data_IF_943411848856
#
_entry.id   IF_943411848856
#
_cell.length_a   1.000
_cell.length_b   1.000
_cell.length_c   1.000
_cell.angle_alpha   90.00
_cell.angle_beta   90.00
_cell.angle_gamma   90.00
#
_symmetry.space_group_name_H-M   'P 1'
#
loop_
_entity.id
_entity.type
_entity.pdbx_description
1 polymer ?
#
# COMPACT_ATOMS: atom_id res chain seq x y z
N UNK A 1 -66.27 0.85 34.23
CA UNK A 1 -65.60 0.00 33.54
C UNK A 1 -64.78 0.19 32.57
N UNK A 2 -63.26 0.32 32.68
CA UNK A 2 -62.32 0.60 31.84
C UNK A 2 -62.02 -0.14 31.45
N UNK A 3 -61.80 0.35 29.88
CA UNK A 3 -61.07 -0.80 28.97
C UNK A 3 -60.46 0.57 27.92
N UNK A 4 -58.53 1.03 28.46
CA UNK A 4 -57.16 1.12 28.04
C UNK A 4 -57.20 0.43 26.87
N UNK A 5 -57.25 0.92 25.01
CA UNK A 5 -56.16 -0.16 24.22
C UNK A 5 -55.89 0.61 23.86
N UNK A 6 -54.30 0.63 24.44
CA UNK A 6 -52.97 0.79 24.17
C UNK A 6 -52.70 0.47 22.97
N UNK A 7 -52.62 1.30 21.59
CA UNK A 7 -52.07 0.72 20.74
C UNK A 7 -50.39 0.91 20.39
N UNK A 8 -49.89 -0.04 20.65
CA UNK A 8 -48.61 0.09 20.92
C UNK A 8 -48.17 0.70 19.12
N UNK A 9 -46.96 1.21 18.85
CA UNK A 9 -46.36 1.39 17.53
C UNK A 9 -45.23 0.71 17.33
N UNK A 10 -46.01 -0.42 16.33
CA UNK A 10 -44.85 -1.26 16.04
C UNK A 10 -43.74 -0.40 15.73
N UNK A 11 -42.07 -0.27 16.40
CA UNK A 11 -41.04 -0.16 15.95
C UNK A 11 -40.46 -1.01 14.59
N UNK A 12 -40.88 -0.13 13.36
CA UNK A 12 -40.16 -0.82 12.31
C UNK A 12 -38.06 -0.69 12.27
N UNK A 13 -37.93 -1.88 12.79
CA UNK A 13 -36.46 -1.93 12.53
C UNK A 13 -36.53 -1.97 11.19
N UNK A 14 -35.59 -1.06 10.46
CA UNK A 14 -35.17 -0.97 9.13
C UNK A 14 -34.40 -1.65 9.18
N UNK A 15 -33.89 -3.01 8.45
CA UNK A 15 -33.37 -4.08 8.81
C UNK A 15 -32.61 -3.59 7.20
N UNK A 16 -31.33 -2.70 7.43
CA UNK A 16 -30.20 -2.19 6.50
C UNK A 16 -30.20 -3.37 5.31
N UNK A 17 -30.91 -2.84 3.92
CA UNK A 17 -30.50 -3.53 2.83
C UNK A 17 -29.35 -3.79 2.57
N UNK A 18 -28.46 -4.71 2.33
CA UNK A 18 -27.05 -4.98 1.87
C UNK A 18 -27.45 -4.58 0.52
N UNK A 19 -27.12 -3.39 0.28
CA UNK A 19 -27.00 -3.21 -0.81
C UNK A 19 -25.70 -3.88 -2.15
N UNK A 20 -26.27 -5.16 -2.43
CA UNK A 20 -25.43 -6.26 -3.30
C UNK A 20 -26.19 -6.24 -4.40
N UNK A 21 -25.17 -5.47 -5.78
CA UNK A 21 -25.64 -5.33 -6.79
C UNK A 21 -25.50 -6.57 -7.87
N UNK A 22 -26.35 -6.80 -8.87
CA UNK A 22 -26.61 -7.80 -9.52
C UNK A 22 -25.20 -7.65 -11.27
N UNK A 23 -24.44 -7.11 -11.18
CA UNK A 23 -23.79 -6.54 -12.26
C UNK A 23 -22.65 -5.37 -11.84
N UNK A 24 -21.47 -5.84 -12.89
CA UNK A 24 -20.14 -4.55 -12.30
C UNK A 24 -21.16 -3.05 -12.75
N UNK A 25 -21.68 -3.06 -13.24
CA UNK A 25 -21.72 -1.78 -14.32
C UNK A 25 -23.04 -0.95 -13.22
N UNK A 26 -23.83 -1.96 -12.29
CA UNK A 26 -24.08 -1.19 -11.43
C UNK A 26 -23.55 -1.20 -10.05
N UNK A 27 -22.41 -1.77 -9.91
CA UNK A 27 -21.37 -1.72 -8.67
C UNK A 27 -20.75 -0.44 -9.16
N UNK A 28 -20.13 -0.06 -10.08
CA UNK A 28 -19.76 1.66 -10.60
C UNK A 28 -20.70 2.32 -10.60
N UNK A 29 -22.01 2.67 -10.63
CA UNK A 29 -22.89 3.24 -10.91
C UNK A 29 -23.12 3.39 -8.71
N UNK A 30 -22.98 2.62 -8.15
CA UNK A 30 -23.67 2.73 -6.76
C UNK A 30 -22.65 3.30 -6.11
N UNK A 31 -21.07 3.10 -6.35
CA UNK A 31 -19.62 3.84 -6.03
C UNK A 31 -19.95 5.25 -6.38
N UNK A 32 -20.37 5.67 -7.49
CA UNK A 32 -20.68 6.99 -7.84
C UNK A 32 -21.45 7.66 -7.48
N UNK A 33 -22.94 7.03 -6.88
CA UNK A 33 -24.15 7.51 -6.38
C UNK A 33 -23.76 8.12 -5.04
N UNK A 34 -22.80 7.10 -4.39
CA UNK A 34 -22.31 7.61 -2.96
C UNK A 34 -21.16 8.29 -2.91
N UNK A 35 -20.50 9.02 -4.33
CA UNK A 35 -19.42 9.71 -4.07
C UNK A 35 -20.37 11.01 -4.64
N UNK A 36 -21.40 11.14 -5.36
CA UNK A 36 -22.63 11.78 -5.41
C UNK A 36 -23.26 12.51 -3.74
N UNK A 37 -23.48 12.23 -3.57
CA UNK A 37 -24.37 12.21 -1.72
C UNK A 37 -23.37 12.09 -1.37
N UNK A 38 -21.89 11.96 -0.82
CA UNK A 38 -21.23 12.02 -0.16
C UNK A 38 -21.56 11.68 1.45
N UNK A 39 -22.32 10.11 0.92
CA UNK A 39 -22.83 9.21 2.06
C UNK A 39 -22.00 8.04 2.53
N UNK A 40 -21.10 8.14 3.15
CA UNK A 40 -19.70 7.02 3.58
C UNK A 40 -20.79 6.43 3.76
N UNK A 41 -22.12 6.01 4.52
CA UNK A 41 -22.85 4.97 5.35
C UNK A 41 -23.81 3.68 3.72
N UNK A 42 -23.62 4.46 3.13
CA UNK A 42 -24.05 3.99 1.87
C UNK A 42 -22.49 3.16 1.25
N UNK A 43 -22.04 4.00 0.99
CA UNK A 43 -21.01 2.79 0.21
C UNK A 43 -20.24 2.39 0.88
N UNK A 44 -19.91 2.24 2.53
CA UNK A 44 -19.72 0.99 3.00
C UNK A 44 -20.79 -0.18 3.18
N UNK A 45 -21.88 -0.16 2.85
CA UNK A 45 -22.26 -1.03 2.88
C UNK A 45 -22.54 -2.07 1.51
N UNK A 46 -21.73 -1.25 0.20
CA UNK A 46 -20.99 -1.89 -1.06
C UNK A 46 -20.35 -3.33 -0.65
N UNK A 47 -19.83 -3.39 0.53
CA UNK A 47 -18.45 -4.01 1.05
C UNK A 47 -19.16 -5.18 1.70
N UNK A 48 -18.61 -6.53 1.17
CA UNK A 48 -19.10 -7.30 1.60
C UNK A 48 -18.30 -7.41 3.66
N UNK A 49 -19.57 -8.00 4.43
CA UNK A 49 -19.37 -8.40 5.39
C UNK A 49 -18.14 -9.34 5.90
N UNK A 50 -17.49 -9.73 6.80
CA UNK A 50 -16.15 -10.70 7.38
C UNK A 50 -17.18 -11.67 7.65
N UNK A 51 -18.24 -11.73 7.91
CA UNK A 51 -19.28 -13.16 8.37
C UNK A 51 -19.78 -13.50 6.79
N UNK A 52 -20.19 -12.94 5.91
CA UNK A 52 -20.46 -13.29 4.75
C UNK A 52 -19.02 -14.10 3.89
N UNK A 53 -18.16 -13.17 3.67
CA UNK A 53 -16.60 -13.80 3.44
C UNK A 53 -16.62 -15.50 3.75
N UNK A 54 -16.62 -15.27 5.15
CA UNK A 54 -16.28 -16.39 6.05
C UNK A 54 -17.09 -17.64 5.79
N UNK A 55 -18.55 -16.87 5.59
CA UNK A 55 -19.22 -18.21 5.56
C UNK A 55 -19.63 -18.84 3.89
N UNK A 56 -19.10 -18.12 2.83
CA UNK A 56 -18.50 -18.45 1.90
C UNK A 56 -17.15 -19.28 1.16
N UNK A 57 -16.37 -18.90 2.53
CA UNK A 57 -14.87 -19.96 2.58
C UNK A 57 -15.29 -21.42 3.40
N UNK A 58 -15.90 -21.38 4.16
CA UNK A 58 -16.78 -22.52 4.82
C UNK A 58 -17.88 -23.22 4.08
N UNK A 59 -18.27 -23.15 3.02
CA UNK A 59 -18.95 -23.64 2.11
C UNK A 59 -18.27 -24.02 0.66
N UNK A 60 -16.78 -23.77 0.72
CA UNK A 60 -16.12 -24.14 -0.05
C UNK A 60 -14.96 -25.24 0.40
N UNK A 61 -15.01 -26.38 -1.01
CA UNK A 61 -14.70 -27.48 -0.45
C UNK A 61 -13.06 -27.59 -0.32
N UNK A 62 -12.51 -26.69 -0.39
CA UNK A 62 -11.15 -25.92 -0.67
C UNK A 62 -10.62 -26.42 0.99
N UNK A 63 -9.55 -27.07 1.05
CA UNK A 63 -9.24 -27.31 2.81
C UNK A 63 -8.02 -26.45 2.67
N UNK A 64 -7.10 -26.23 1.42
CA UNK A 64 -5.92 -25.12 1.87
C UNK A 64 -6.46 -24.09 2.15
N UNK A 65 -6.95 -23.13 1.47
CA UNK A 65 -8.26 -21.57 1.92
C UNK A 65 -8.28 -21.82 2.73
N UNK A 66 -9.11 -22.92 3.40
CA UNK A 66 -10.05 -22.81 4.94
C UNK A 66 -8.57 -22.52 5.67
N UNK A 67 -7.55 -23.62 5.36
CA UNK A 67 -6.08 -23.46 6.72
C UNK A 67 -5.82 -21.83 6.38
N UNK A 68 -5.89 -21.37 5.45
CA UNK A 68 -4.94 -19.98 4.75
C UNK A 68 -5.24 -18.67 5.68
N UNK A 69 -6.93 -18.67 5.59
CA UNK A 69 -7.57 -17.59 6.43
C UNK A 69 -8.02 -18.13 7.67
N UNK A 70 -8.15 -18.72 8.50
CA UNK A 70 -8.35 -19.73 9.37
C UNK A 70 -7.19 -19.16 10.13
N UNK A 71 -5.82 -19.05 9.76
CA UNK A 71 -4.60 -19.28 10.34
C UNK A 71 -4.06 -17.50 10.45
N UNK A 72 -4.50 -16.65 8.83
CA UNK A 72 -4.80 -15.67 9.19
C UNK A 72 -6.16 -14.92 8.60
N UNK A 73 -7.10 -14.24 9.85
CA UNK A 73 -8.36 -13.98 9.35
C UNK A 73 -7.90 -12.41 8.46
N UNK A 74 -7.36 -11.92 9.21
CA UNK A 74 -6.93 -10.67 8.21
C UNK A 74 -7.32 -9.95 7.15
N UNK A 75 -6.61 -11.38 6.38
CA UNK A 75 -6.98 -11.24 4.92
C UNK A 75 -8.04 -11.40 4.41
N UNK A 76 -9.48 -11.76 5.13
CA UNK A 76 -10.54 -11.65 5.17
C UNK A 76 -10.69 -10.20 5.55
N UNK A 77 -10.80 -9.49 6.95
CA UNK A 77 -11.10 -8.86 7.79
C UNK A 77 -10.72 -7.32 6.49
N UNK A 78 -9.53 -7.42 5.97
CA UNK A 78 -9.55 -5.86 5.46
C UNK A 78 -10.70 -5.50 4.41
N UNK A 79 -11.30 -6.87 3.48
CA UNK A 79 -12.35 -6.67 2.91
C UNK A 79 -13.89 -5.61 3.76
N UNK A 80 -13.68 -6.06 5.17
CA UNK A 80 -14.71 -5.74 5.73
C UNK A 80 -14.64 -4.76 6.34
N UNK A 81 -15.51 -2.98 6.07
CA UNK A 81 -15.55 -1.35 6.42
C UNK A 81 -15.59 -1.97 8.52
N UNK A 82 -15.78 -2.75 9.22
CA UNK A 82 -15.85 -2.61 10.40
C UNK A 82 -14.57 -3.03 11.09
N UNK A 83 -13.76 -3.91 10.05
CA UNK A 83 -12.44 -4.32 10.21
C UNK A 83 -11.20 -3.67 9.98
N UNK A 84 -11.50 -2.95 8.88
CA UNK A 84 -10.65 -1.93 8.22
C UNK A 84 -11.29 -0.33 8.07
N UNK A 85 -11.02 -0.24 8.80
CA UNK A 85 -11.79 1.64 8.52
C UNK A 85 -10.75 2.32 7.52
N UNK A 86 -9.79 2.06 7.00
CA UNK A 86 -9.53 2.77 6.05
C UNK A 86 -9.94 2.59 4.74
N UNK A 87 -11.09 1.66 4.34
CA UNK A 87 -12.07 2.01 3.55
C UNK A 87 -12.82 3.40 3.49
N UNK A 88 -13.55 3.73 4.61
CA UNK A 88 -14.23 4.93 5.28
C UNK A 88 -13.12 6.29 5.17
N UNK A 89 -12.14 5.77 5.80
CA UNK A 89 -10.86 7.20 5.71
C UNK A 89 -10.68 7.84 4.33
N UNK A 90 -10.46 6.72 3.50
CA UNK A 90 -9.68 6.87 1.74
C UNK A 90 -11.10 7.60 1.26
N UNK A 91 -12.04 7.08 1.67
CA UNK A 91 -13.65 7.52 1.11
C UNK A 91 -13.83 8.89 1.49
N UNK A 92 -13.83 9.28 2.41
CA UNK A 92 -13.79 10.51 2.80
C UNK A 92 -12.86 11.21 2.04
N UNK A 93 -11.37 10.86 2.50
CA UNK A 93 -10.44 11.97 1.62
C UNK A 93 -10.46 12.04 0.12
N UNK A 94 -10.73 10.84 -0.88
CA UNK A 94 -11.05 11.19 -2.16
C UNK A 94 -12.29 12.15 -2.38
N UNK A 95 -13.18 11.98 -1.73
CA UNK A 95 -14.34 13.19 -1.25
C UNK A 95 -14.17 14.10 -1.15
N UNK A 96 -12.95 14.62 0.00
CA UNK A 96 -12.83 15.82 0.12
C UNK A 96 -11.66 16.39 -1.32
N UNK A 97 -10.95 15.18 -1.16
CA UNK A 97 -9.80 16.03 -2.17
C UNK A 97 -10.65 16.57 -3.84
N UNK A 98 -11.53 15.54 -4.17
CA UNK A 98 -12.72 16.10 -5.50
C UNK A 98 -12.79 17.46 -4.86
N UNK A 99 -13.63 17.88 -4.04
CA UNK A 99 -14.18 19.31 -3.65
C UNK A 99 -12.84 20.66 -3.50
N UNK A 100 -11.74 20.21 -3.15
CA UNK A 100 -10.49 20.53 -2.91
C UNK A 100 -9.90 20.99 -4.59
N UNK A 101 -10.23 20.09 -5.71
CA UNK A 101 -9.88 20.06 -6.82
C UNK A 101 -11.30 20.48 -7.13
N UNK A 102 -11.79 21.24 -7.03
CA UNK A 102 -13.09 21.85 -8.04
C UNK A 102 -14.22 21.02 -8.77
N UNK A 103 -14.05 20.06 -8.22
CA UNK A 103 -15.08 18.63 -8.97
C UNK A 103 -16.35 19.04 -8.24
N UNK A 104 -17.50 19.07 -8.82
CA UNK A 104 -18.89 19.25 -8.03
C UNK A 104 -19.48 17.80 -8.27
N UNK A 105 -19.53 17.34 -7.24
CA UNK A 105 -19.67 15.75 -6.71
C UNK A 105 -21.14 15.71 -7.26
N UNK A 106 -22.51 16.78 -6.95
CA UNK A 106 -23.38 16.49 -7.61
C UNK A 106 -23.82 16.43 -8.76
N UNK A 107 -22.91 16.79 -9.99
CA UNK A 107 -23.03 17.10 -11.08
C UNK A 107 -22.10 15.76 -11.97
N UNK A 108 -21.54 15.20 -11.61
CA UNK A 108 -20.79 14.20 -12.31
C UNK A 108 -21.51 13.08 -13.04
N UNK A 109 -21.24 13.62 -14.57
CA UNK A 109 -21.74 12.30 -15.28
C UNK A 109 -20.48 11.08 -15.86
N UNK A 110 -21.09 9.68 -15.74
CA UNK A 110 -19.97 8.46 -16.10
C UNK A 110 -19.97 9.09 -17.45
N UNK A 111 -18.78 8.90 -17.74
CA UNK A 111 -17.79 8.81 -18.90
C UNK A 111 -18.04 7.25 -19.24
N UNK A 112 -16.96 6.89 -18.31
CA UNK A 112 -16.24 5.34 -19.26
C UNK A 112 -15.69 4.87 -17.85
N UNK A 113 -15.59 3.64 -17.54
CA UNK A 113 -14.83 3.14 -16.85
C UNK A 113 -13.92 1.94 -17.87
N UNK A 114 -12.55 1.63 -16.99
CA UNK A 114 -11.54 0.59 -17.58
C UNK A 114 -10.81 0.03 -16.07
N UNK A 115 -11.54 -1.42 -16.23
CA UNK A 115 -11.56 -2.35 -14.79
C UNK A 115 -10.72 -3.57 -15.76
N UNK A 116 -9.45 -3.63 -15.24
CA UNK A 116 -9.03 -4.98 -15.01
C UNK A 116 -8.87 -6.08 -14.05
N UNK A 117 -8.71 -6.97 -14.14
CA UNK A 117 -8.20 -8.51 -13.28
C UNK A 117 -7.29 -8.39 -12.70
N UNK A 118 -7.24 -8.07 -10.85
CA UNK A 118 -6.61 -8.10 -10.38
C UNK A 118 -5.64 -9.23 -10.32
N UNK A 119 -4.25 -9.41 -9.99
CA UNK A 119 -3.60 -10.61 -9.65
C UNK A 119 -3.69 -10.69 -8.65
N UNK A 120 -3.57 -12.57 -8.09
CA UNK A 120 -3.86 -12.86 -7.05
C UNK A 120 -2.39 -12.42 -6.37
N UNK A 121 -1.55 -12.11 -4.96
CA UNK A 121 -0.41 -12.71 -5.08
C UNK A 121 -0.59 -13.47 -4.21
N UNK A 122 0.47 -13.90 -3.41
CA UNK A 122 1.26 -15.20 -3.11
C UNK A 122 0.29 -15.38 -1.56
N UNK A 123 0.39 -14.14 -0.92
CA UNK A 123 -0.41 -14.07 0.50
C UNK A 123 -2.19 -14.61 0.29
N UNK A 124 -2.35 -14.35 -1.20
CA UNK A 124 -4.12 -14.61 -1.00
C UNK A 124 -4.64 -15.36 -1.56
N UNK A 125 -3.74 -16.45 -2.13
CA UNK A 125 -3.74 -17.83 -2.56
C UNK A 125 -5.13 -18.25 -1.71
N UNK A 126 -5.87 -18.62 -2.34
CA UNK A 126 -7.55 -19.04 -2.56
C UNK A 126 -8.70 -18.22 -2.36
N UNK A 127 -8.17 -17.12 -2.31
CA UNK A 127 -9.26 -15.61 -1.93
C UNK A 127 -9.77 -16.07 -3.39
N UNK A 128 -9.71 -16.50 -4.92
CA UNK A 128 -9.78 -17.27 -6.05
C UNK A 128 -11.48 -17.78 -5.82
N UNK A 129 -11.39 -18.72 -4.76
CA UNK A 129 -12.50 -19.88 -4.06
C UNK A 129 -13.39 -18.95 -3.64
N UNK A 130 -13.17 -18.18 -3.17
CA UNK A 130 -14.30 -17.20 -2.28
C UNK A 130 -14.69 -16.14 -3.09
N UNK A 131 -14.14 -15.05 -3.48
CA UNK A 131 -13.98 -14.40 -4.44
C UNK A 131 -13.54 -14.49 -6.14
N UNK A 132 -14.13 -14.89 -7.06
CA UNK A 132 -14.01 -15.87 -8.34
C UNK A 132 -13.41 -14.60 -9.13
N UNK A 133 -13.94 -13.39 -8.92
CA UNK A 133 -13.45 -12.08 -9.66
C UNK A 133 -13.31 -10.84 -8.96
N UNK A 134 -12.14 -10.20 -9.00
CA UNK A 134 -11.07 -8.72 -8.47
C UNK A 134 -11.36 -8.58 -9.23
N UNK A 135 -11.14 -7.11 -9.72
CA UNK A 135 -11.08 -5.63 -10.53
C UNK A 135 -10.10 -4.71 -10.07
N UNK A 136 -9.92 -4.08 -10.51
CA UNK A 136 -9.08 -2.86 -10.14
C UNK A 136 -8.88 -1.92 -11.20
N UNK A 137 -9.05 -0.67 -10.81
CA UNK A 137 -8.78 0.01 -12.12
C UNK A 137 -9.05 1.54 -12.18
N UNK A 138 -10.03 2.32 -12.94
CA UNK A 138 -10.24 3.65 -13.11
C UNK A 138 -11.67 3.81 -13.66
N UNK A 139 -12.55 4.87 -12.90
CA UNK A 139 -13.56 5.34 -13.04
C UNK A 139 -13.37 7.03 -13.44
N UNK A 140 -13.67 7.39 -14.82
CA UNK A 140 -13.82 8.58 -15.74
C UNK A 140 -15.03 9.05 -15.71
N UNK A 141 -15.08 10.58 -15.10
CA UNK A 141 -16.22 11.18 -15.13
C UNK A 141 -15.99 12.70 -15.90
N UNK A 142 -17.11 12.96 -16.14
CA UNK A 142 -16.87 14.55 -16.66
C UNK A 142 -18.01 15.43 -15.51
N UNK A 143 -17.16 16.37 -14.71
CA UNK A 143 -17.97 17.47 -13.92
C UNK A 143 -19.03 18.27 -14.76
N UNK A 144 -20.24 18.33 -14.96
CA UNK A 144 -20.92 18.53 -16.14
C UNK A 144 -21.27 20.25 -16.05
N UNK A 145 -20.44 21.10 -14.82
CA UNK A 145 -20.45 22.62 -15.01
C UNK A 145 -19.28 23.02 -15.23
N UNK A 146 -18.28 21.83 -14.89
CA UNK A 146 -16.62 22.87 -15.08
C UNK A 146 -16.81 22.08 -16.44
N UNK A 147 -16.41 21.06 -17.05
CA UNK A 147 -16.54 20.56 -18.72
C UNK A 147 -14.93 19.88 -17.87
N UNK A 148 -14.56 19.84 -17.02
CA UNK A 148 -13.21 18.83 -16.65
C UNK A 148 -13.51 17.38 -16.36
N UNK A 149 -12.94 16.47 -17.18
CA UNK A 149 -12.34 15.17 -16.61
C UNK A 149 -11.75 14.80 -15.46
N UNK A 150 -12.56 14.21 -14.91
CA UNK A 150 -11.76 13.70 -13.31
C UNK A 150 -11.72 11.69 -13.74
N UNK A 151 -10.56 11.06 -13.18
CA UNK A 151 -10.21 10.05 -13.26
C UNK A 151 -10.32 9.68 -11.16
N UNK A 152 -10.94 8.26 -11.04
CA UNK A 152 -10.75 8.27 -10.26
C UNK A 152 -10.62 6.79 -9.94
N UNK A 153 -9.22 6.36 -8.90
CA UNK A 153 -9.07 4.97 -9.19
C UNK A 153 -9.55 4.21 -8.27
N UNK A 154 -10.25 2.93 -8.10
CA UNK A 154 -10.39 1.69 -7.55
C UNK A 154 -10.24 0.82 -7.58
N UNK A 155 -10.18 -0.08 -6.59
CA UNK A 155 -9.58 -1.47 -6.13
C UNK A 155 -10.64 -2.50 -5.75
N UNK A 156 -10.28 -3.32 -5.61
CA UNK A 156 -11.68 -4.42 -5.15
C UNK A 156 -12.51 -4.14 -5.13
N UNK A 157 -13.28 -4.64 -6.73
CA UNK A 157 -14.59 -5.18 -7.14
C UNK A 157 -14.71 -6.17 -7.11
N UNK A 158 -15.21 -6.80 -6.45
CA UNK A 158 -15.59 -8.34 -6.36
C UNK A 158 -16.86 -8.57 -6.83
N UNK A 159 -16.06 -9.87 -7.44
CA UNK A 159 -17.75 -10.94 -7.96
C UNK A 159 -17.50 -12.19 -7.33
N UNK A 160 -18.44 -12.35 -6.57
CA UNK A 160 -18.96 -13.61 -5.42
C UNK A 160 -20.81 -13.57 -5.79
N UNK A 161 -20.66 -15.65 -5.94
CA UNK A 161 -21.75 -15.81 -6.10
C UNK A 161 -22.88 -14.84 -6.74
N UNK A 162 -22.33 -15.00 -8.07
CA UNK A 162 -23.09 -13.99 -9.22
C UNK A 162 -23.52 -12.28 -8.32
N UNK A 163 -23.24 -11.76 -7.46
CA UNK A 163 -23.16 -10.47 -7.06
C UNK A 163 -21.96 -9.90 -6.93
N UNK A 164 -21.98 -8.12 -6.69
CA UNK A 164 -20.98 -7.88 -6.98
C UNK A 164 -20.86 -6.21 -5.86
N UNK A 165 -19.49 -6.49 -5.25
CA UNK A 165 -19.48 -6.08 -3.68
C UNK A 165 -17.97 -4.71 -3.79
N UNK A 166 -17.73 -4.38 -3.21
CA UNK A 166 -16.68 -3.48 -2.81
C UNK A 166 -16.38 -2.00 -3.99
N UNK A 167 -14.79 -2.40 -4.59
CA UNK A 167 -14.76 -0.79 -5.22
C UNK A 167 -14.23 0.09 -3.87
N UNK A 168 -13.07 -0.19 -3.09
CA UNK A 168 -11.96 0.97 -2.69
C UNK A 168 -11.86 1.91 -3.14
N UNK A 169 -12.27 3.08 -3.19
CA UNK A 169 -11.63 4.35 -3.70
C UNK A 169 -10.79 4.75 -3.19
N UNK A 170 -9.45 5.09 -3.83
CA UNK A 170 -8.07 5.15 -3.49
C UNK A 170 -7.75 6.54 -3.83
N UNK A 171 -8.29 7.28 -4.93
CA UNK A 171 -7.57 8.90 -5.39
C UNK A 171 -8.33 8.94 -6.36
N UNK A 172 -8.72 10.32 -6.34
CA UNK A 172 -9.50 11.06 -7.26
C UNK A 172 -8.51 12.22 -8.07
N UNK A 173 -7.78 12.81 -8.87
CA UNK A 173 -7.33 13.60 -10.12
C UNK A 173 -8.41 14.22 -11.34
N UNK A 174 -7.77 15.27 -11.62
CA UNK A 174 -8.00 15.97 -12.78
C UNK A 174 -7.23 15.77 -14.15
N UNK A 175 -7.91 14.54 -14.74
CA UNK A 175 -7.07 14.50 -16.19
C UNK A 175 -8.40 13.42 -16.88
N UNK A 176 -7.85 13.63 -18.41
CA UNK A 176 -8.38 13.02 -19.79
C UNK A 176 -8.24 11.71 -19.94
N UNK A 177 -6.88 11.25 -19.86
CA UNK A 177 -6.24 9.87 -19.66
C UNK A 177 -5.57 9.23 -18.50
N UNK A 178 -5.39 7.85 -18.66
CA UNK A 178 -4.74 7.05 -18.07
C UNK A 178 -3.50 7.65 -17.85
N UNK A 179 -2.40 8.00 -18.68
CA UNK A 179 -1.13 8.19 -18.60
C UNK A 179 -0.82 9.62 -18.35
N UNK A 180 -2.15 10.52 -18.61
CA UNK A 180 -1.73 11.92 -17.59
C UNK A 180 -2.02 11.81 -16.36
N UNK A 181 -3.25 10.92 -16.46
CA UNK A 181 -3.39 10.38 -14.37
C UNK A 181 -1.71 9.76 -13.84
N UNK A 182 -1.00 9.31 -14.24
CA UNK A 182 0.00 8.70 -14.19
C UNK A 182 1.35 9.60 -14.09
N UNK A 183 0.99 10.38 -14.88
CA UNK A 183 2.18 11.57 -14.55
C UNK A 183 2.00 12.12 -13.32
N UNK A 184 0.66 12.83 -13.27
CA UNK A 184 0.24 13.54 -12.01
C UNK A 184 0.13 12.56 -10.88
N UNK A 185 0.41 11.72 -10.45
CA UNK A 185 -0.04 10.71 -9.58
C UNK A 185 1.66 10.63 -8.84
N UNK A 186 2.44 10.77 -10.08
CA UNK A 186 3.76 10.82 -10.04
C UNK A 186 4.45 12.16 -9.62
N UNK A 187 3.65 12.93 -9.92
CA UNK A 187 4.13 14.11 -9.34
C UNK A 187 3.61 15.17 -8.01
N UNK A 188 2.17 14.23 -7.62
CA UNK A 188 1.53 14.50 -5.92
C UNK A 188 2.94 13.82 -5.20
N UNK A 189 3.12 12.50 -5.92
CA UNK A 189 4.45 11.37 -4.78
C UNK A 189 5.29 11.93 -4.50
N UNK A 190 5.94 12.63 -5.60
CA UNK A 190 7.37 13.35 -5.64
C UNK A 190 7.02 14.30 -4.89
N UNK A 191 5.95 15.26 -4.82
CA UNK A 191 5.69 16.49 -3.92
C UNK A 191 5.43 15.76 -2.47
N UNK A 192 4.83 14.80 -2.29
CA UNK A 192 4.22 14.14 -0.58
C UNK A 192 5.61 13.66 0.01
N UNK A 193 6.48 12.89 -0.95
CA UNK A 193 8.03 12.59 -0.29
C UNK A 193 8.38 13.58 0.06
N UNK A 194 8.83 14.80 -0.73
CA UNK A 194 9.55 15.92 -0.56
C UNK A 194 8.90 16.65 1.01
N UNK A 195 7.55 16.33 1.30
CA UNK A 195 7.42 17.54 1.97
C UNK A 195 7.57 16.44 3.17
N UNK A 196 7.36 15.05 3.09
CA UNK A 196 8.00 13.94 4.23
C UNK A 196 9.44 14.05 4.78
N UNK A 197 9.98 13.98 3.41
CA UNK A 197 11.68 14.37 3.89
C UNK A 197 12.23 15.45 4.58
N UNK A 198 11.55 16.81 4.09
CA UNK A 198 11.41 17.99 5.13
C UNK A 198 11.03 17.99 6.62
N UNK A 199 9.87 17.42 6.86
CA UNK A 199 9.41 17.02 8.26
C UNK A 199 10.41 16.21 8.86
N UNK A 200 11.27 15.29 8.32
CA UNK A 200 12.35 14.16 8.90
C UNK A 200 13.35 14.33 9.20
N UNK A 201 13.71 15.51 8.08
CA UNK A 201 14.74 16.30 8.45
C UNK A 201 15.07 17.64 8.23
N UNK A 202 14.14 18.39 8.95
CA UNK A 202 14.73 19.90 9.51
C UNK A 202 15.71 20.34 9.51
N UNK A 203 15.95 20.80 8.05
CA UNK A 203 17.85 21.44 8.56
C UNK A 203 17.99 22.49 9.30
N UNK A 204 19.02 21.69 10.71
CA UNK A 204 19.40 22.46 11.68
C UNK A 204 20.80 22.62 10.59
N UNK A 205 20.73 23.80 10.20
CA UNK A 205 21.51 24.69 9.98
C UNK A 205 21.26 26.12 8.73
N UNK A 206 21.11 26.73 9.53
CA UNK A 206 21.31 28.54 9.01
C UNK A 206 21.94 29.31 9.97
N UNK A 207 23.03 28.98 9.92
CA UNK A 207 23.78 29.93 10.80
C UNK A 207 24.64 30.58 9.65
N UNK A 208 24.19 32.18 9.21
CA UNK A 208 25.13 33.46 8.67
C UNK A 208 24.50 34.47 9.45
N UNK A 209 25.73 35.02 10.45
CA UNK A 209 26.10 35.87 10.93
C UNK A 209 25.80 37.34 9.76
N UNK A 210 24.77 38.00 10.18
CA UNK A 210 25.45 39.68 9.91
C UNK A 210 23.90 40.63 10.56
N UNK A 211 23.57 40.96 11.93
CA UNK A 211 23.31 42.33 11.95
C UNK A 211 22.47 43.07 12.27
N UNK A 212 21.51 42.72 13.15
CA UNK A 212 20.71 43.85 14.20
C UNK A 212 19.47 44.20 13.77
N UNK A 213 17.93 44.03 14.50
CA UNK A 213 17.86 44.72 15.56
C UNK A 213 15.94 44.24 15.93
N UNK A 214 16.56 43.92 17.33
CA UNK A 214 15.87 43.45 18.55
C UNK A 214 13.87 43.12 18.65
N UNK A 215 13.82 43.16 19.45
CA UNK A 215 12.72 42.07 19.86
C UNK A 215 11.44 41.94 19.65
N UNK A 216 10.59 40.73 19.59
CA UNK A 216 9.48 40.73 20.99
C UNK A 216 8.31 39.18 21.17
N UNK A 217 8.31 38.62 21.80
CA UNK A 217 7.52 37.48 22.06
C UNK A 217 7.79 35.89 21.94
N UNK A 218 8.06 35.75 23.18
CA UNK A 218 8.25 33.71 23.37
C UNK A 218 6.36 33.34 23.36
N UNK A 219 6.24 32.09 23.09
CA UNK A 219 5.04 31.74 23.71
C UNK A 219 5.45 30.73 24.91
N UNK A 220 4.26 30.61 25.32
CA UNK A 220 4.24 29.98 26.40
C UNK A 220 3.93 28.34 26.73
N UNK A 221 4.52 27.62 27.66
CA UNK A 221 4.77 26.09 28.19
C UNK A 221 3.61 26.59 29.20
N UNK A 222 3.21 24.97 29.68
CA UNK A 222 2.27 25.12 31.17
C UNK A 222 0.76 24.78 30.84
N UNK A 223 -0.13 24.23 30.64
CA UNK A 223 -0.07 22.79 32.00
C UNK A 223 -1.06 21.75 31.52
N UNK A 224 -0.83 20.89 31.74
CA UNK A 224 -1.24 20.03 33.51
C UNK A 224 -2.58 19.73 33.21
N UNK A 225 -3.07 18.86 33.87
CA UNK A 225 -2.60 17.33 34.39
C UNK A 225 -3.61 16.22 34.53
N UNK A 226 -3.41 15.31 34.56
CA UNK A 226 -3.74 13.74 35.55
C UNK A 226 -5.40 13.38 35.97
N UNK A 227 -5.74 12.52 35.39
CA UNK A 227 -6.48 11.29 36.65
C UNK A 227 -5.48 9.89 36.37
N UNK A 228 -4.97 9.50 37.33
CA UNK A 228 -4.60 8.31 37.76
C UNK A 228 -6.29 7.16 38.28
N UNK A 229 -6.39 6.34 38.03
CA UNK A 229 -6.40 4.90 39.03
C UNK A 229 -6.46 3.87 38.47
N UNK A 230 -5.68 2.42 38.69
CA UNK A 230 -6.60 1.10 39.04
C UNK A 230 -6.39 0.09 37.70
N UNK A 231 -5.53 -0.94 37.29
CA UNK A 231 -5.54 -2.04 37.69
C UNK A 231 -4.07 -2.81 36.77
N UNK A 232 -3.94 -3.81 37.60
CA UNK A 232 -2.25 -4.51 37.07
C UNK A 232 -2.68 -5.61 35.93
N UNK A 233 -1.96 -5.59 34.96
CA UNK A 233 -1.29 -6.89 34.60
C UNK A 233 -0.47 -6.47 33.39
N UNK A 234 1.17 -7.34 33.63
CA UNK A 234 2.19 -7.18 32.66
C UNK A 234 2.19 -7.51 31.47
N UNK A 235 2.39 -6.43 30.82
CA UNK A 235 2.91 -6.80 29.72
C UNK A 235 4.31 -6.16 28.86
N UNK A 236 5.41 -7.03 28.62
CA UNK A 236 6.72 -6.45 28.50
C UNK A 236 6.78 -5.45 26.87
N UNK A 237 6.91 -4.58 27.19
CA UNK A 237 7.12 -3.11 26.30
C UNK A 237 8.67 -3.54 25.96
N UNK A 238 8.63 -4.55 24.58
CA UNK A 238 10.27 -4.47 23.79
C UNK A 238 10.50 -2.80 23.68
N UNK A 239 11.84 -2.36 24.30
CA UNK A 239 12.40 -1.36 23.66
C UNK A 239 12.90 -1.19 22.22
N UNK A 240 13.17 -0.11 21.53
CA UNK A 240 13.26 -0.47 19.72
C UNK A 240 14.69 -0.47 20.23
N UNK A 241 14.95 -1.41 18.64
CA UNK A 241 16.58 -2.11 19.06
C UNK A 241 17.34 -1.00 18.33
N UNK A 242 18.49 0.01 18.54
CA UNK A 242 19.09 0.53 18.23
C UNK A 242 19.48 0.24 17.10
N UNK A 243 20.47 1.07 15.97
CA UNK A 243 20.79 1.01 14.61
C UNK A 243 21.74 -0.10 14.41
N UNK A 244 21.59 -1.21 13.65
CA UNK A 244 22.44 -2.02 13.02
C UNK A 244 24.11 -1.58 12.71
N UNK A 245 24.96 -2.00 13.21
CA UNK A 245 26.32 -1.45 13.10
C UNK A 245 26.54 -1.84 11.46
N UNK A 246 26.55 -1.49 10.27
CA UNK A 246 26.88 -1.04 8.90
C UNK A 246 28.27 -1.20 8.42
N UNK A 247 29.10 -2.43 8.44
CA UNK A 247 30.41 -1.91 8.04
C UNK A 247 30.86 -1.66 6.18
N UNK A 248 29.52 -2.56 5.29
CA UNK A 248 29.75 -1.81 3.80
C UNK A 248 28.52 -1.84 3.39
N UNK A 249 28.67 -0.62 2.48
CA UNK A 249 27.63 -0.33 1.32
C UNK A 249 28.26 -0.38 0.10
N UNK A 250 27.28 -1.13 -1.05
CA UNK A 250 27.67 -1.29 -2.51
C UNK A 250 26.05 -0.69 -3.14
N UNK A 251 26.22 -0.06 -4.13
CA UNK A 251 25.50 0.21 -4.96
C UNK A 251 25.38 -0.22 -6.70
N UNK A 252 24.49 -0.58 -7.20
CA UNK A 252 24.86 -1.32 -8.44
C UNK A 252 23.55 -0.93 -9.15
N UNK A 253 23.25 -0.47 -11.07
CA UNK A 253 23.05 0.00 -11.47
C UNK A 253 22.87 -1.31 -13.38
N UNK A 254 21.83 -1.68 -13.46
CA UNK A 254 22.58 -1.92 -14.87
C UNK A 254 21.29 -2.78 -15.23
N UNK A 255 20.63 -4.15 -16.17
CA UNK A 255 19.99 -4.85 -16.89
C UNK A 255 19.66 -6.04 -16.18
N UNK A 256 18.61 -6.21 -16.38
CA UNK A 256 17.92 -7.78 -16.79
C UNK A 256 17.54 -7.91 -19.11
N UNK A 257 18.40 -8.88 -19.39
CA UNK A 257 18.65 -9.13 -20.64
C UNK A 257 18.42 -7.99 -21.49
N UNK A 258 19.53 -7.06 -20.83
CA UNK A 258 19.99 -5.83 -21.82
C UNK A 258 18.64 -5.09 -21.85
N UNK A 259 17.60 -5.33 -21.54
CA UNK A 259 16.00 -4.21 -21.32
C UNK A 259 15.86 -4.00 -20.27
N UNK A 260 15.59 -4.50 -19.47
CA UNK A 260 14.56 -4.16 -18.09
C UNK A 260 15.58 -3.84 -17.15
N UNK A 261 15.78 -2.55 -16.55
CA UNK A 261 16.84 -1.37 -15.91
C UNK A 261 16.73 -1.62 -14.40
N UNK A 262 17.57 -1.90 -13.77
CA UNK A 262 17.62 -2.19 -12.62
C UNK A 262 18.78 -1.95 -11.88
N UNK A 263 18.06 -1.22 -10.21
CA UNK A 263 19.06 -1.18 -9.16
C UNK A 263 18.95 -1.94 -7.74
N UNK A 264 20.53 -2.33 -7.71
CA UNK A 264 20.19 -3.56 -6.57
C UNK A 264 21.57 -2.53 -5.62
N UNK A 265 20.82 -2.65 -4.12
CA UNK A 265 21.36 -2.12 -3.41
C UNK A 265 21.96 -3.25 -2.19
N UNK A 266 22.97 -2.77 -1.75
CA UNK A 266 23.04 -4.11 -0.18
C UNK A 266 24.06 -3.38 0.45
N UNK A 267 24.08 -3.94 1.89
CA UNK A 267 24.44 -3.59 2.56
C UNK A 267 25.11 -4.87 3.61
N UNK A 268 26.61 -4.48 4.11
CA UNK A 268 27.10 -5.75 4.97
C UNK A 268 26.78 -4.79 6.34
N UNK A 269 26.42 -6.08 7.53
CA UNK A 269 26.29 -6.13 8.98
C UNK A 269 27.48 -6.47 9.57
N UNK A 270 27.84 -5.65 10.98
CA UNK A 270 28.77 -6.83 11.36
C UNK A 270 28.02 -7.49 12.44
N UNK A 271 28.67 -8.57 12.97
CA UNK A 271 27.97 -9.46 13.92
C UNK A 271 29.49 -10.06 14.34
N UNK A 272 28.97 -11.17 15.31
CA UNK A 272 29.73 -11.97 15.74
C UNK A 272 30.56 -13.09 15.25
N UNK A 273 31.06 -12.95 13.71
CA UNK A 273 31.54 -13.58 13.19
C UNK A 273 33.26 -13.33 12.55
N UNK A 274 33.92 -13.97 12.49
CA UNK A 274 35.25 -13.39 12.29
C UNK A 274 35.82 -12.60 11.21
N UNK A 275 34.90 -12.55 9.96
CA UNK A 275 35.08 -11.52 8.86
C UNK A 275 34.39 -10.15 9.41
N UNK A 276 34.90 -8.78 8.77
CA UNK A 276 34.57 -7.74 8.99
C UNK A 276 32.64 -7.40 8.33
N UNK A 277 32.30 -8.62 7.63
CA UNK A 277 30.99 -8.66 7.40
C UNK A 277 30.32 -10.02 8.05
N UNK A 278 29.55 -9.59 8.61
CA UNK A 278 28.98 -11.40 8.65
C UNK A 278 27.47 -11.49 8.37
N UNK A 279 26.64 -10.58 7.74
CA UNK A 279 25.70 -10.98 6.82
C UNK A 279 25.50 -9.88 6.27
N UNK A 280 24.41 -9.88 4.80
CA UNK A 280 24.26 -9.23 4.09
C UNK A 280 22.53 -8.83 3.87
N UNK A 281 22.34 -7.52 3.78
CA UNK A 281 21.14 -7.75 3.32
C UNK A 281 21.15 -6.41 2.13
N UNK A 282 20.46 -7.07 1.32
CA UNK A 282 19.64 -6.75 -0.07
C UNK A 282 18.38 -6.04 -0.49
N UNK A 283 18.24 -5.31 -0.76
CA UNK A 283 16.91 -4.71 -1.83
C UNK A 283 17.40 -4.37 -3.40
N UNK A 284 16.21 -4.93 -4.27
CA UNK A 284 16.18 -4.38 -5.83
C UNK A 284 14.84 -3.51 -6.37
N UNK A 285 14.59 -2.77 -6.94
CA UNK A 285 13.73 -2.16 -7.83
C UNK A 285 14.12 -2.11 -9.07
N UNK A 286 13.33 -2.21 -10.16
CA UNK A 286 12.97 -1.98 -11.37
C UNK A 286 12.83 -0.45 -11.50
N UNK A 287 13.62 0.00 -12.83
CA UNK A 287 13.08 1.65 -12.96
C UNK A 287 12.20 2.64 -13.19
N UNK A 288 11.32 1.35 -13.60
CA UNK A 288 10.02 2.08 -13.40
C UNK A 288 8.83 1.46 -12.68
N UNK A 289 9.57 0.70 -11.20
CA UNK A 289 8.85 0.60 -9.99
C UNK A 289 8.87 1.42 -8.97
N UNK A 290 8.11 1.76 -7.92
CA UNK A 290 8.85 2.62 -7.32
C UNK A 290 8.72 1.47 -5.98
N UNK A 291 8.54 0.17 -6.01
CA UNK A 291 8.57 -0.41 -4.81
C UNK A 291 10.45 -1.22 -4.75
N UNK A 292 10.89 -1.58 -3.57
CA UNK A 292 11.69 -2.54 -3.56
C UNK A 292 11.19 -3.51 -2.77
N UNK A 293 12.24 -4.53 -3.49
CA UNK A 293 11.89 -6.00 -3.45
C UNK A 293 12.83 -6.26 -2.28
N UNK A 294 12.73 -6.38 -0.95
CA UNK A 294 13.76 -7.48 -0.18
C UNK A 294 13.97 -8.65 -0.68
N UNK A 295 15.49 -8.64 -1.03
CA UNK A 295 16.61 -10.03 -0.85
C UNK A 295 16.99 -10.47 0.26
N UNK A 296 16.82 -11.82 0.70
CA UNK A 296 17.66 -12.78 1.11
C UNK A 296 18.94 -12.79 0.92
N UNK A 297 20.20 -12.62 1.14
CA UNK A 297 21.71 -12.20 0.89
C UNK A 297 22.67 -13.50 1.53
N UNK A 298 22.81 -14.95 0.24
CA UNK A 298 23.65 -16.04 0.90
C UNK A 298 24.77 -15.73 -0.07
N UNK A 299 26.21 -15.83 0.63
CA UNK A 299 27.56 -15.96 0.05
C UNK A 299 27.92 -17.22 0.39
N UNK A 300 28.11 -17.82 -1.28
CA UNK A 300 29.29 -18.62 -1.40
C UNK A 300 30.52 -18.71 -0.91
N UNK A 301 31.47 -20.23 -0.73
CA UNK A 301 32.69 -20.27 -0.64
C UNK A 301 33.44 -19.86 -1.76
N UNK A 302 32.93 -19.87 -2.85
CA UNK A 302 33.39 -19.70 -4.29
C UNK A 302 33.58 -17.81 -4.22
N UNK A 303 32.82 -17.23 -3.81
CA UNK A 303 32.45 -15.40 -3.74
C UNK A 303 30.98 -15.43 -4.45
N UNK A 304 30.52 -16.39 -4.73
CA UNK A 304 29.16 -15.93 -5.72
C UNK A 304 28.05 -15.52 -4.83
N UNK A 305 27.57 -15.03 -5.39
CA UNK A 305 25.84 -13.99 -4.06
C UNK A 305 24.96 -14.89 -4.32
N UNK A 306 24.25 -15.41 -3.59
CA UNK A 306 22.97 -15.75 -4.34
C UNK A 306 21.86 -14.94 -3.37
N UNK A 307 21.01 -14.41 -4.14
CA UNK A 307 19.46 -13.66 -3.21
C UNK A 307 18.58 -14.01 -3.78
N UNK A 308 17.70 -14.32 -2.56
CA UNK A 308 16.69 -14.89 -2.67
C UNK A 308 15.16 -14.15 -3.00
N UNK A 309 14.72 -14.12 -3.81
CA UNK A 309 13.16 -13.14 -2.99
C UNK A 309 12.17 -13.64 -1.85
N UNK A 310 11.99 -13.33 -0.63
CA UNK A 310 11.20 -14.10 0.25
C UNK A 310 9.68 -14.38 -0.71
N UNK A 311 9.69 -15.32 0.10
CA UNK A 311 9.60 -16.27 -0.44
C UNK A 311 9.16 -16.95 -2.40
N UNK A 312 9.89 -17.70 -2.72
CA UNK A 312 10.04 -18.78 -3.85
C UNK A 312 9.02 -17.68 -5.33
N UNK A 313 9.42 -16.55 -5.29
CA UNK A 313 9.66 -15.59 -6.77
C UNK A 313 10.69 -15.83 -7.54
N UNK A 314 12.05 -16.10 -7.38
CA UNK A 314 13.17 -15.87 -8.37
C UNK A 314 14.14 -15.79 -7.30
N UNK A 315 15.08 -16.49 -7.68
CA UNK A 315 16.58 -16.43 -7.30
C UNK A 315 17.72 -15.84 -8.08
N UNK A 316 18.27 -15.32 -7.67
CA UNK A 316 19.54 -14.68 -8.58
C UNK A 316 20.66 -15.36 -8.16
N UNK A 317 21.70 -15.82 -8.79
CA UNK A 317 23.22 -15.86 -8.86
C UNK A 317 23.79 -15.32 -9.44
N UNK A 318 24.47 -14.53 -8.74
CA UNK A 318 25.48 -13.06 -9.02
C UNK A 318 26.92 -13.65 -8.54
N UNK A 319 28.20 -13.76 -9.54
CA UNK A 319 29.36 -13.16 -9.37
C UNK A 319 29.74 -11.92 -9.51
N UNK A 320 30.95 -11.48 -8.68
CA UNK A 320 31.69 -10.40 -9.57
C UNK A 320 32.82 -10.72 -9.98
N UNK A 321 32.67 -9.90 -10.83
CA UNK A 321 33.38 -9.81 -12.15
C UNK A 321 34.16 -8.69 -12.16
N UNK A 322 35.50 -7.99 -11.86
CA UNK A 322 35.88 -6.67 -11.56
C UNK A 322 34.51 -5.62 -10.93
N UNK A 323 34.08 -4.35 -11.57
CA UNK A 323 33.43 -3.67 -10.97
C UNK A 323 31.47 -4.16 -11.35
N UNK A 324 31.70 -5.40 -11.95
CA UNK A 324 29.68 -6.19 -12.18
C UNK A 324 29.56 -7.14 -11.39
N UNK A 325 28.52 -7.25 -11.13
CA UNK A 325 27.59 -8.16 -10.87
C UNK A 325 27.32 -8.88 -11.79
N UNK A 326 27.18 -10.26 -12.68
CA UNK A 326 27.09 -11.01 -13.54
C UNK A 326 26.32 -12.03 -13.17
N UNK A 327 25.79 -12.62 -13.69
CA UNK A 327 24.81 -14.13 -13.15
C UNK A 327 23.26 -14.01 -14.30
N UNK A 328 22.63 -15.21 -13.33
CA UNK A 328 21.36 -14.85 -13.80
C UNK A 328 20.32 -15.08 -12.44
N UNK A 329 19.37 -14.05 -13.30
CA UNK A 329 17.78 -14.64 -12.22
C UNK A 329 16.91 -15.66 -13.38
N UNK A 330 17.07 -16.56 -11.84
CA UNK A 330 15.16 -17.59 -12.61
C UNK A 330 14.06 -17.56 -12.18
N UNK A 331 12.91 -17.65 -12.69
CA UNK A 331 11.83 -17.41 -11.82
C UNK A 331 11.80 -18.55 -11.67
N UNK A 332 11.24 -19.10 -10.23
CA UNK A 332 10.57 -20.21 -9.99
C UNK A 332 9.50 -20.83 -10.43
N UNK A 333 8.42 -19.78 -10.81
CA UNK A 333 7.20 -19.90 -11.31
C UNK A 333 6.70 -20.61 -12.66
N UNK A 334 7.65 -20.13 -13.60
CA UNK A 334 7.71 -20.54 -15.01
C UNK A 334 8.90 -21.08 -15.47
N UNK A 335 10.31 -20.71 -14.81
CA UNK A 335 11.84 -21.54 -15.24
C UNK A 335 11.97 -20.32 -15.94
N UNK A 336 11.55 -19.14 -16.30
CA UNK A 336 12.25 -18.11 -16.88
C UNK A 336 13.33 -17.69 -16.43
N UNK A 337 14.83 -17.69 -17.64
CA UNK A 337 16.11 -17.11 -17.24
C UNK A 337 16.14 -15.88 -17.83
N UNK A 338 16.74 -15.04 -16.99
CA UNK A 338 17.21 -13.44 -17.32
C UNK A 338 18.73 -13.25 -16.68
N UNK A 339 19.48 -13.06 -18.08
CA UNK A 339 20.60 -12.44 -18.24
C UNK A 339 20.98 -11.06 -17.17
N UNK A 340 21.70 -11.47 -15.91
CA UNK A 340 21.77 -10.36 -15.12
C UNK A 340 23.14 -9.23 -15.22
N UNK A 341 23.10 -7.99 -15.81
CA UNK A 341 24.54 -7.59 -15.39
C UNK A 341 24.30 -5.97 -14.96
N UNK A 342 24.87 -6.04 -13.81
CA UNK A 342 25.24 -4.43 -13.35
C UNK A 342 26.34 -4.06 -12.95
N UNK A 343 26.65 -2.63 -12.80
CA UNK A 343 27.97 -2.05 -12.43
C UNK A 343 27.71 -1.61 -11.22
N UNK A 344 28.77 -1.43 -10.55
CA UNK A 344 29.06 -0.89 -9.27
C UNK A 344 29.37 0.79 -9.50
N UNK A 345 28.52 1.58 -8.52
CA UNK A 345 28.45 2.72 -8.50
C UNK A 345 29.03 3.70 -7.23
N UNK A 346 30.44 3.59 -8.11
CA UNK A 346 31.13 3.76 -6.63
C UNK A 346 31.35 5.57 -6.15
N UNK A 347 30.50 6.11 -6.90
CA UNK A 347 30.22 7.57 -6.32
C UNK A 347 28.82 7.47 -6.28
N UNK A 348 27.84 7.58 -4.93
CA UNK A 348 26.79 7.74 -3.80
C UNK A 348 26.60 8.75 -3.77
N UNK A 349 25.64 9.67 -3.44
CA UNK A 349 25.18 10.60 -2.49
C UNK A 349 24.89 9.94 -1.18
N UNK A 350 25.67 10.56 -0.22
CA UNK A 350 25.84 9.43 1.75
C UNK A 350 23.82 9.42 1.35
N UNK A 351 23.43 10.92 1.18
CA UNK A 351 21.94 10.68 1.58
C UNK A 351 21.15 9.78 0.89
N UNK A 352 21.37 9.16 -0.54
CA UNK A 352 20.88 7.98 -1.27
C UNK A 352 20.72 6.93 -0.42
N UNK A 353 22.20 6.23 0.05
CA UNK A 353 22.85 5.27 0.87
C UNK A 353 21.95 5.86 2.09
N UNK A 354 21.84 6.18 2.76
CA UNK A 354 21.16 6.49 4.12
C UNK A 354 19.74 6.53 3.72
N UNK A 355 19.04 6.63 2.50
CA UNK A 355 17.69 6.49 2.10
C UNK A 355 17.63 5.14 2.16
N UNK A 356 18.35 3.93 1.40
CA UNK A 356 17.97 2.67 1.24
C UNK A 356 18.18 2.08 2.58
N UNK A 357 19.37 2.49 3.50
CA UNK A 357 19.29 2.14 4.64
C UNK A 357 17.79 2.35 5.47
N UNK A 358 17.02 3.50 5.16
CA UNK A 358 15.68 2.99 6.18
C UNK A 358 14.93 2.85 5.61
N UNK A 359 15.14 2.11 4.19
CA UNK A 359 14.14 1.20 3.33
C UNK A 359 14.33 -0.34 4.04
N UNK A 360 15.56 -0.71 3.97
CA UNK A 360 15.47 -1.78 4.86
C UNK A 360 15.06 -1.93 6.26
N UNK A 361 15.27 -0.81 7.15
CA UNK A 361 14.69 -0.85 8.54
C UNK A 361 13.39 -0.32 8.79
N UNK A 362 12.73 0.11 7.63
CA UNK A 362 11.09 0.74 8.44
C UNK A 362 10.30 -0.06 7.30
N UNK A 363 10.66 -1.64 6.64
CA UNK A 363 10.16 -2.27 5.94
C UNK A 363 8.96 -1.97 4.78
N UNK A 364 8.93 -1.14 4.08
CA UNK A 364 8.41 -0.32 3.09
C UNK A 364 8.97 -1.35 1.86
N UNK A 365 8.21 -2.64 1.85
CA UNK A 365 8.97 -3.64 0.28
C UNK A 365 7.05 -3.96 -0.33
N UNK A 366 7.82 -3.86 -1.45
CA UNK A 366 6.18 -4.50 -1.85
C UNK A 366 6.41 -6.23 -1.30
N UNK A 367 5.05 -6.84 -0.84
CA UNK A 367 4.82 -8.00 -0.79
C UNK A 367 4.50 -8.38 -2.28
#
# INVERSE_FOLDING_TARGET
MKKCCFLFPLLLINFIAFAQTKSEALQVGAILESLQTGNSGTYLSLFPSYDSLLKTLHATTDTAAMITFNTDPRKLQQYDPVYNPAIDSDFKAVFKKGKDSTLHWSDILLSRYELEKMMITRDMRGIDKIIKVRLQGYIMVEDALTRKHYIIAVKDIMGMNGLWYGGHVTNVLEAETIDEYYDKLAAERKMEKQKLMALLYPNEDVDTSNTSTTPVAAAPKSILAISTDDDEAEAEKKKPKGPKDVSARKFYTGTFDYQTKVELYMRGLKGSCPDTVCYWEAIYRFQDQDEYIKLEVTRKADGTFIFDEEPDVGNMELSIKEDRLVGTWISNKDKTEYEVNLKEKKEVKGSKLEEMDGVIENGVFAN
#
